data_IF_422638891495
#
_entry.id   IF_422638891495
#
_cell.length_a   1.000
_cell.length_b   1.000
_cell.length_c   1.000
_cell.angle_alpha   90.00
_cell.angle_beta   90.00
_cell.angle_gamma   90.00
#
_symmetry.space_group_name_H-M   'P 1'
#
loop_
_entity.id
_entity.type
_entity.pdbx_description
1 polymer ?
#
# COMPACT_ATOMS: atom_id res chain seq x y z
N UNK A 1 18.16 -18.24 6.47
CA UNK A 1 18.63 -18.43 7.25
C UNK A 1 19.50 -19.84 6.75
N UNK A 2 18.98 -20.63 6.46
CA UNK A 2 19.62 -22.26 6.25
C UNK A 2 20.40 -21.49 5.01
N UNK A 3 20.05 -20.80 3.96
CA UNK A 3 21.37 -20.28 2.65
C UNK A 3 22.64 -20.08 2.76
N UNK A 4 22.51 -19.46 3.71
CA UNK A 4 23.43 -18.52 4.46
C UNK A 4 24.41 -19.07 5.60
N UNK A 5 24.23 -20.54 6.52
CA UNK A 5 24.48 -21.52 7.42
C UNK A 5 24.66 -20.52 8.80
N UNK A 6 23.46 -19.21 8.88
CA UNK A 6 23.32 -18.71 9.98
C UNK A 6 22.00 -19.51 10.64
N UNK A 7 22.14 -19.86 12.19
CA UNK A 7 21.56 -20.21 13.13
C UNK A 7 20.40 -19.61 13.54
N UNK A 8 18.95 -19.84 13.63
CA UNK A 8 18.10 -19.14 13.61
C UNK A 8 17.63 -18.55 14.63
N UNK A 9 18.48 -18.57 15.62
CA UNK A 9 18.31 -18.13 17.05
C UNK A 9 19.34 -17.01 16.93
N UNK A 10 20.24 -16.53 16.11
CA UNK A 10 20.46 -15.39 15.71
C UNK A 10 19.83 -14.33 14.67
N UNK A 11 18.96 -14.56 13.92
CA UNK A 11 18.27 -14.04 13.72
C UNK A 11 17.29 -13.35 14.11
N UNK A 12 16.93 -12.03 14.04
CA UNK A 12 16.24 -11.49 15.01
C UNK A 12 14.88 -11.07 13.94
N UNK A 13 14.56 -10.56 13.70
CA UNK A 13 13.23 -9.98 13.08
C UNK A 13 12.71 -8.50 13.63
N UNK A 14 12.75 -7.66 13.09
CA UNK A 14 12.34 -6.27 13.02
C UNK A 14 11.69 -5.80 12.13
N UNK A 15 10.16 -4.89 11.98
CA UNK A 15 9.59 -4.40 11.21
C UNK A 15 9.89 -3.31 11.01
N UNK A 16 9.68 -2.98 9.37
CA UNK A 16 9.18 -2.00 9.25
C UNK A 16 9.23 -0.62 9.94
N UNK A 17 9.50 0.44 10.18
CA UNK A 17 8.90 1.47 10.88
C UNK A 17 8.81 2.74 10.25
N UNK A 18 7.73 3.84 10.51
CA UNK A 18 7.80 4.96 10.05
C UNK A 18 7.42 5.77 11.28
N UNK A 19 7.78 7.63 11.12
CA UNK A 19 7.95 8.49 12.31
C UNK A 19 6.00 8.60 11.95
N UNK A 20 5.15 8.66 12.88
CA UNK A 20 3.44 8.81 12.71
C UNK A 20 3.47 9.75 13.48
N UNK A 21 2.27 10.60 12.29
CA UNK A 21 2.20 12.11 13.27
C UNK A 21 0.53 12.07 13.85
N UNK A 22 -0.19 12.91 13.54
CA UNK A 22 -1.41 13.47 14.37
C UNK A 22 -2.19 12.24 13.26
N UNK A 23 -3.44 12.27 13.32
CA UNK A 23 -4.83 11.60 12.74
C UNK A 23 -5.09 12.35 11.43
N UNK A 24 -4.69 11.93 10.38
CA UNK A 24 -5.18 12.81 9.11
C UNK A 24 -6.80 12.29 8.43
N UNK A 25 -8.14 12.97 8.61
CA UNK A 25 -8.88 12.42 8.59
C UNK A 25 -9.03 12.67 7.17
N UNK A 26 -9.79 11.89 6.14
CA UNK A 26 -9.69 11.35 4.72
C UNK A 26 -10.71 12.19 4.51
N UNK A 27 -10.74 12.58 3.08
CA UNK A 27 -11.29 13.91 2.46
C UNK A 27 -12.59 13.46 1.92
N UNK A 28 -12.62 11.91 1.21
CA UNK A 28 -13.90 11.57 0.66
C UNK A 28 -13.73 11.75 -0.73
N UNK A 29 -12.37 11.99 -1.35
CA UNK A 29 -12.05 12.18 -3.02
C UNK A 29 -12.79 11.12 -4.16
N UNK A 30 -13.23 10.18 -3.58
CA UNK A 30 -13.48 8.75 -4.04
C UNK A 30 -11.96 8.73 -4.88
N UNK A 31 -11.27 9.21 -4.64
CA UNK A 31 -9.43 8.62 -5.20
C UNK A 31 -9.00 7.56 -4.92
N UNK A 32 -8.52 6.85 -5.53
CA UNK A 32 -7.59 5.48 -5.68
C UNK A 32 -6.09 6.15 -5.67
N UNK A 33 -4.99 5.53 -4.89
CA UNK A 33 -3.80 5.69 -5.22
C UNK A 33 -2.87 4.88 -5.47
N UNK A 34 -1.93 4.18 -6.36
CA UNK A 34 -1.10 3.40 -6.61
C UNK A 34 0.11 4.50 -6.46
N UNK A 35 0.87 3.90 -5.59
CA UNK A 35 2.26 4.74 -5.24
C UNK A 35 3.55 4.02 -5.57
N UNK A 36 4.73 4.60 -5.97
CA UNK A 36 6.10 4.14 -5.55
C UNK A 36 6.78 3.89 -6.87
N UNK A 37 8.38 3.87 -7.24
CA UNK A 37 8.59 3.22 -8.23
C UNK A 37 7.84 1.91 -9.07
N UNK A 38 7.11 2.55 -10.25
CA UNK A 38 6.77 1.25 -10.93
C UNK A 38 7.79 0.47 -12.05
N UNK A 39 7.86 -0.95 -11.22
CA UNK A 39 8.69 -2.00 -11.33
C UNK A 39 7.95 -2.97 -11.76
N UNK A 40 8.53 -4.19 -12.27
CA UNK A 40 7.65 -5.66 -12.96
C UNK A 40 6.93 -6.09 -11.39
N UNK A 41 7.58 -5.98 -10.15
CA UNK A 41 6.91 -6.98 -9.17
C UNK A 41 6.14 -6.16 -8.36
N UNK A 42 5.68 -4.80 -8.90
CA UNK A 42 4.87 -4.36 -8.25
C UNK A 42 3.51 -3.82 -9.25
N UNK A 43 3.06 -4.97 -10.05
CA UNK A 43 2.54 -5.18 -10.80
C UNK A 43 1.95 -4.36 -11.77
N UNK A 44 2.41 -3.34 -12.55
CA UNK A 44 1.50 -2.53 -13.40
C UNK A 44 1.09 -3.07 -13.95
N UNK A 45 1.61 -4.36 -14.80
CA UNK A 45 0.86 -4.89 -15.83
C UNK A 45 -0.96 -5.72 -14.95
N UNK A 46 -0.94 -5.70 -13.69
CA UNK A 46 -2.21 -6.46 -12.75
C UNK A 46 -2.91 -4.69 -13.09
N UNK A 47 -2.23 -4.02 -12.68
CA UNK A 47 -2.90 -2.17 -12.32
C UNK A 47 -4.00 -1.76 -13.71
N UNK A 48 -2.87 -2.00 -14.86
CA UNK A 48 -3.55 -1.94 -16.22
C UNK A 48 -4.61 -2.65 -16.12
N UNK A 49 -4.87 -3.69 -15.86
CA UNK A 49 -6.29 -4.96 -15.88
C UNK A 49 -6.71 -4.13 -14.92
N UNK A 50 -6.77 -3.89 -13.90
CA UNK A 50 -7.85 -3.60 -13.05
C UNK A 50 -8.66 -2.13 -13.15
N UNK A 51 -7.56 -1.16 -13.83
CA UNK A 51 -8.01 0.05 -14.16
C UNK A 51 -8.85 0.05 -15.22
N UNK A 52 -8.75 -0.85 -16.00
CA UNK A 52 -9.61 -1.43 -17.58
C UNK A 52 -11.20 -1.72 -16.59
N UNK A 53 -10.98 -2.46 -15.66
CA UNK A 53 -12.38 -3.49 -15.29
C UNK A 53 -12.63 -2.26 -14.04
N UNK A 54 -12.15 -1.53 -13.72
CA UNK A 54 -12.76 -0.08 -13.07
C UNK A 54 -13.19 1.23 -13.51
N UNK A 55 -14.09 1.61 -14.60
CA UNK A 55 -13.94 2.28 -15.25
C UNK A 55 -14.19 3.82 -14.51
N UNK A 56 -15.20 3.39 -13.55
CA UNK A 56 -15.85 4.44 -12.68
C UNK A 56 -15.21 4.78 -11.60
N UNK A 57 -14.01 4.14 -11.45
CA UNK A 57 -12.73 4.56 -9.97
C UNK A 57 -11.62 5.25 -11.04
N UNK A 58 -11.88 6.79 -10.14
CA UNK A 58 -10.23 7.51 -10.28
C UNK A 58 -9.12 7.05 -9.64
N UNK A 59 -7.97 6.52 -10.21
CA UNK A 59 -7.16 5.65 -10.15
C UNK A 59 -5.83 6.77 -10.44
N UNK A 60 -5.23 7.66 -9.05
CA UNK A 60 -3.48 8.05 -9.32
C UNK A 60 -2.35 7.49 -9.48
N UNK A 61 -1.69 7.13 -10.62
CA UNK A 61 -0.66 6.98 -10.87
C UNK A 61 0.43 7.69 -10.48
N UNK A 62 1.55 6.84 -9.67
CA UNK A 62 2.32 7.88 -9.00
C UNK A 62 3.68 7.31 -8.72
N UNK A 63 4.81 7.93 -9.26
CA UNK A 63 5.84 7.35 -9.17
C UNK A 63 6.84 7.24 -10.05
N UNK A 64 8.47 7.02 -10.23
CA UNK A 64 9.52 7.12 -11.45
C UNK A 64 8.97 5.59 -11.87
N UNK A 65 9.20 5.34 -13.40
CA UNK A 65 9.14 4.51 -14.32
C UNK A 65 10.14 3.77 -14.27
N UNK A 66 10.21 2.28 -14.14
CA UNK A 66 11.49 1.41 -14.52
C UNK A 66 11.26 1.45 -16.51
N UNK A 67 12.14 1.47 -17.15
CA UNK A 67 12.22 1.18 -18.28
C UNK A 67 11.69 -0.02 -19.17
N UNK A 68 11.71 -0.88 -18.34
CA UNK A 68 10.89 -2.01 -18.88
C UNK A 68 9.17 -2.07 -18.75
N UNK A 69 9.03 -0.85 -17.86
CA UNK A 69 7.26 -0.50 -17.81
C UNK A 69 6.75 0.26 -18.60
N UNK A 70 7.68 0.83 -19.59
CA UNK A 70 7.35 2.07 -20.18
C UNK A 70 6.10 1.59 -20.94
N UNK A 71 6.21 0.71 -21.78
CA UNK A 71 4.39 0.61 -22.69
C UNK A 71 3.62 -0.13 -21.66
N UNK A 72 4.02 -0.30 -21.08
CA UNK A 72 2.46 -0.48 -19.58
C UNK A 72 2.03 1.04 -19.31
N UNK A 73 2.91 1.80 -18.72
CA UNK A 73 2.92 3.09 -18.29
C UNK A 73 2.24 3.87 -19.44
N UNK A 74 2.48 3.90 -20.91
CA UNK A 74 2.30 4.41 -21.72
C UNK A 74 0.54 3.93 -22.24
N UNK A 75 0.40 2.66 -21.60
CA UNK A 75 -1.45 2.22 -21.89
C UNK A 75 -2.30 3.00 -21.20
N UNK A 76 -1.37 2.68 -19.64
CA UNK A 76 -1.92 3.43 -18.19
C UNK A 76 -2.32 5.08 -18.45
N UNK A 77 -1.62 5.66 -19.38
CA UNK A 77 -1.71 7.03 -19.55
C UNK A 77 -3.14 7.30 -20.64
N UNK A 78 -2.97 6.55 -21.34
CA UNK A 78 -4.41 6.50 -22.41
C UNK A 78 -5.99 6.22 -21.27
N UNK A 79 -5.15 5.41 -20.03
CA UNK A 79 -7.10 5.10 -19.73
C UNK A 79 -7.73 6.46 -19.35
N UNK A 80 -8.72 7.00 -19.31
CA UNK A 80 -9.64 8.14 -18.47
C UNK A 80 -10.01 8.17 -17.39
N UNK A 81 -9.51 7.02 -16.92
CA UNK A 81 -10.13 6.81 -14.98
C UNK A 81 -8.57 6.83 -14.43
N UNK A 82 -7.35 7.64 -15.02
CA UNK A 82 -5.80 7.24 -15.16
C UNK A 82 -5.50 8.91 -14.69
N UNK A 83 -5.21 9.22 -13.65
CA UNK A 83 -3.98 10.61 -13.75
C UNK A 83 -2.70 9.95 -13.04
N UNK A 84 -1.37 9.87 -14.12
CA UNK A 84 -0.63 9.69 -14.24
C UNK A 84 0.68 10.66 -13.90
N UNK A 85 1.26 10.30 -12.67
CA UNK A 85 2.83 11.39 -12.55
C UNK A 85 3.86 10.60 -12.43
N UNK A 86 4.28 10.21 -13.52
CA UNK A 86 5.96 9.44 -13.36
C UNK A 86 7.15 10.32 -13.32
N UNK A 87 7.14 11.29 -12.72
CA UNK A 87 8.49 11.80 -12.33
C UNK A 87 8.83 11.79 -11.19
N UNK A 88 10.04 12.48 -10.57
CA UNK A 88 10.23 12.44 -9.34
C UNK A 88 9.71 12.80 -8.35
N UNK A 89 9.30 12.22 -7.11
CA UNK A 89 8.52 12.92 -6.42
C UNK A 89 8.90 13.05 -4.90
N UNK A 90 8.87 14.15 -4.91
CA UNK A 90 9.29 14.94 -3.55
C UNK A 90 8.30 14.45 -2.16
N UNK A 91 8.99 14.63 -0.93
CA UNK A 91 8.34 14.23 0.12
C UNK A 91 7.40 15.21 0.54
N UNK A 92 6.73 16.32 -0.32
CA UNK A 92 5.76 17.46 -0.19
C UNK A 92 5.01 16.27 -0.93
N UNK A 93 5.24 16.21 -2.05
CA UNK A 93 4.26 15.71 -2.99
C UNK A 93 3.90 14.35 -2.98
N UNK A 94 4.58 13.02 -2.12
CA UNK A 94 4.12 11.88 -1.65
C UNK A 94 3.62 12.12 -1.04
N UNK A 95 3.33 13.11 0.19
CA UNK A 95 2.50 13.18 1.59
C UNK A 95 0.99 13.99 0.76
N UNK A 96 1.40 14.74 -0.24
CA UNK A 96 -0.04 15.25 -0.72
C UNK A 96 -1.23 14.09 -1.63
N UNK A 97 -0.33 13.60 -2.11
CA UNK A 97 -1.12 12.55 -2.86
C UNK A 97 -1.49 11.14 -1.95
N UNK A 98 -0.70 10.93 -0.87
CA UNK A 98 -1.66 10.01 0.22
C UNK A 98 -2.91 10.92 1.36
N UNK A 99 -2.74 11.97 1.26
CA UNK A 99 -3.61 12.63 1.19
C UNK A 99 -5.20 12.92 1.00
N UNK A 100 -4.92 13.11 -0.49
CA UNK A 100 -5.80 13.28 -1.06
C UNK A 100 -6.28 12.24 -1.96
N UNK A 101 -6.00 10.64 -1.67
CA UNK A 101 -6.73 9.58 -1.75
C UNK A 101 -7.40 9.36 -0.65
N UNK A 102 -8.72 8.26 -1.11
CA UNK A 102 -9.26 7.39 0.08
C UNK A 102 -8.63 6.03 0.15
N UNK A 103 -8.40 5.26 -1.04
CA UNK A 103 -7.78 3.91 -1.06
C UNK A 103 -6.09 3.78 -1.47
N UNK A 104 -5.77 2.94 -0.97
CA UNK A 104 -4.11 2.89 -2.00
C UNK A 104 -4.28 1.82 -2.04
N UNK A 105 -4.05 0.77 -3.67
CA UNK A 105 -3.79 0.07 -4.16
C UNK A 105 -2.12 -0.77 -4.15
N UNK A 106 -2.13 -2.04 -4.21
CA UNK A 106 -1.00 -2.79 -3.96
C UNK A 106 -0.89 -4.09 -4.82
N UNK A 107 -1.43 -4.18 -6.10
CA UNK A 107 -1.70 -5.10 -7.02
C UNK A 107 -0.25 -5.97 -7.13
N UNK A 108 0.56 -6.01 -6.16
CA UNK A 108 2.35 -6.78 -6.43
C UNK A 108 2.12 -8.13 -6.87
N UNK A 109 3.24 -8.52 -7.72
CA UNK A 109 3.30 -9.91 -8.32
C UNK A 109 3.86 -10.61 -7.34
N UNK A 110 5.08 -9.62 -6.63
CA UNK A 110 5.67 -10.30 -5.36
C UNK A 110 6.19 -9.46 -4.48
N UNK A 111 6.40 -9.47 -2.80
CA UNK A 111 6.93 -8.62 -1.81
C UNK A 111 7.46 -9.64 -0.97
N UNK A 112 8.56 -9.14 -0.26
CA UNK A 112 9.25 -9.52 1.16
C UNK A 112 7.91 -8.33 2.43
N UNK A 113 7.83 -7.24 2.18
CA UNK A 113 7.09 -6.29 2.68
C UNK A 113 6.95 -5.09 1.92
N UNK A 114 5.63 -4.68 1.89
CA UNK A 114 5.27 -2.94 1.54
C UNK A 114 5.70 -1.80 2.42
N UNK A 115 6.64 -0.77 2.09
CA UNK A 115 6.47 0.29 2.71
C UNK A 115 5.52 0.90 2.34
N UNK A 116 5.31 1.27 1.31
CA UNK A 116 3.78 1.85 0.70
C UNK A 116 2.39 1.64 1.73
N UNK A 117 2.54 -0.05 1.89
CA UNK A 117 1.41 0.19 3.50
C UNK A 117 1.43 0.96 4.53
N UNK A 118 2.85 0.95 4.88
CA UNK A 118 2.99 1.02 5.92
C UNK A 118 2.48 2.88 6.21
N UNK A 119 2.82 3.16 4.74
CA UNK A 119 2.50 5.00 4.27
C UNK A 119 1.24 5.48 4.25
N UNK A 120 0.70 4.38 3.75
CA UNK A 120 -0.67 4.74 3.82
C UNK A 120 -1.74 4.56 5.28
N UNK A 121 -1.46 3.88 6.01
CA UNK A 121 -1.54 3.80 7.43
C UNK A 121 -1.14 4.52 8.14
N UNK A 122 0.37 5.42 8.04
CA UNK A 122 0.38 6.86 8.17
C UNK A 122 -0.39 7.99 8.17
N UNK A 123 -0.54 7.55 6.80
CA UNK A 123 -1.78 8.52 6.28
C UNK A 123 -3.14 8.70 6.49
N UNK A 124 -3.30 7.52 7.28
CA UNK A 124 -4.97 6.86 7.19
C UNK A 124 -5.71 6.47 6.32
N UNK A 125 -4.68 5.83 5.34
CA UNK A 125 -5.68 5.24 4.34
C UNK A 125 -5.43 3.68 4.41
N UNK A 126 -6.65 3.73 4.16
CA UNK A 126 -6.67 1.69 4.02
C UNK A 126 -6.27 1.28 2.59
N UNK A 127 -5.76 -0.05 2.69
CA UNK A 127 -5.29 -0.69 1.66
C UNK A 127 -6.07 -1.63 0.79
N UNK A 128 -5.88 -1.90 -0.50
CA UNK A 128 -6.56 -3.11 -0.75
C UNK A 128 -5.23 -3.49 -1.66
N UNK A 129 -4.75 -4.78 -1.24
CA UNK A 129 -3.71 -5.51 -1.74
C UNK A 129 -3.58 -7.23 -2.46
N UNK A 130 -2.57 -7.54 -3.15
CA UNK A 130 -2.50 -8.96 -3.33
C UNK A 130 -1.87 -9.52 -2.24
N UNK A 131 -2.67 -10.83 -1.91
CA UNK A 131 -1.86 -11.49 -0.43
C UNK A 131 -0.76 -12.25 -1.17
N UNK A 132 0.07 -11.51 -1.22
CA UNK A 132 1.76 -12.24 -1.68
C UNK A 132 2.80 -11.81 -0.91
N UNK A 133 3.84 -12.91 -0.56
CA UNK A 133 4.75 -12.75 -0.20
C UNK A 133 4.53 -12.36 1.82
N UNK A 134 4.96 -11.39 2.88
CA UNK A 134 4.47 -10.83 3.75
C UNK A 134 3.58 -9.49 3.72
N UNK A 135 2.72 -9.61 2.58
CA UNK A 135 1.72 -8.42 2.64
C UNK A 135 0.76 -8.73 3.35
N UNK A 136 0.02 -10.22 3.41
CA UNK A 136 -0.97 -10.51 4.59
C UNK A 136 -0.53 -10.09 6.18
N UNK A 137 0.78 -9.94 6.37
CA UNK A 137 0.84 -9.80 7.75
C UNK A 137 1.10 -8.66 8.06
N UNK A 138 0.93 -7.49 6.95
CA UNK A 138 0.66 -6.21 7.10
C UNK A 138 -0.75 -5.52 7.08
N UNK A 139 -1.71 -6.34 6.31
CA UNK A 139 -3.13 -5.67 6.88
C UNK A 139 -4.14 -6.44 7.67
N UNK A 140 -4.60 -5.80 8.40
CA UNK A 140 -5.65 -7.10 9.32
C UNK A 140 -6.97 -6.10 8.28
N UNK A 141 -7.32 -7.82 7.57
CA UNK A 141 -8.41 -7.89 6.72
C UNK A 141 -9.43 -7.28 7.09
N UNK A 142 -10.24 -6.88 6.09
CA UNK A 142 -11.81 -6.34 6.83
C UNK A 142 -11.67 -5.10 8.07
N UNK A 143 -10.25 -4.74 8.57
CA UNK A 143 -10.61 -3.63 9.54
C UNK A 143 -9.63 -2.71 8.95
N UNK A 144 -8.47 -2.60 8.06
CA UNK A 144 -6.99 -1.75 7.75
C UNK A 144 -7.69 -1.87 6.28
N UNK A 145 -7.76 -2.89 5.48
CA UNK A 145 -7.86 -2.90 4.23
C UNK A 145 -8.40 -3.92 3.72
N UNK A 146 -8.06 -4.39 2.85
CA UNK A 146 -8.48 -5.54 1.85
C UNK A 146 -7.36 -6.25 1.19
N UNK A 147 -7.05 -7.79 1.57
CA UNK A 147 -6.54 -8.92 0.88
C UNK A 147 -7.28 -9.55 -0.35
N UNK A 148 -7.12 -9.40 -0.92
CA UNK A 148 -7.27 -10.37 -2.69
C UNK A 148 -6.44 -11.63 -3.60
N UNK A 149 -6.72 -12.55 -3.49
CA UNK A 149 -6.11 -13.68 -4.14
C UNK A 149 -4.68 -13.00 -5.29
N UNK A 150 -3.96 -13.25 -4.78
CA UNK A 150 -2.62 -13.04 -5.93
C UNK A 150 -2.93 -13.34 -7.08
N UNK A 151 -2.88 -12.40 -8.29
CA UNK A 151 -3.21 -12.72 -9.88
C UNK A 151 -4.53 -12.32 -9.98
N UNK A 152 -5.44 -12.18 -9.07
CA UNK A 152 -7.02 -12.09 -9.31
C UNK A 152 -7.40 -10.58 -9.49
N UNK A 153 -6.70 -10.50 -11.11
CA UNK A 153 -7.57 -9.12 -11.05
C UNK A 153 -8.85 -8.47 -11.25
N UNK A 154 -9.72 -9.50 -11.43
CA UNK A 154 -10.97 -9.43 -11.26
C UNK A 154 -11.49 -9.42 -10.50
N UNK A 155 -11.03 -9.60 -9.01
CA UNK A 155 -11.77 -10.27 -7.85
C UNK A 155 -10.52 -8.84 -7.09
N UNK A 156 -9.46 -8.56 -7.28
CA UNK A 156 -9.33 -6.92 -7.23
C UNK A 156 -9.96 -5.75 -7.57
N UNK A 157 -10.60 -5.75 -8.56
CA UNK A 157 -11.63 -4.76 -9.21
C UNK A 157 -12.89 -5.00 -8.64
N UNK A 158 -13.47 -6.02 -8.42
CA UNK A 158 -14.61 -6.44 -7.53
C UNK A 158 -14.49 -5.69 -6.01
N UNK A 159 -13.76 -5.99 -5.67
CA UNK A 159 -13.26 -5.35 -4.35
C UNK A 159 -12.93 -3.89 -4.38
N UNK A 160 -12.33 -3.19 -5.58
CA UNK A 160 -12.26 -2.06 -5.35
C UNK A 160 -13.18 -1.54 -5.94
N UNK A 161 -14.05 -1.84 -6.20
CA UNK A 161 -15.29 -0.93 -6.86
C UNK A 161 -15.97 -1.14 -5.56
N UNK A 162 -16.49 -2.15 -5.05
CA UNK A 162 -17.11 -2.42 -3.34
C UNK A 162 -16.63 -1.30 -1.98
N UNK A 163 -15.25 -1.06 -2.24
CA UNK A 163 -14.37 -0.30 -1.16
C UNK A 163 -14.82 0.72 -1.72
N UNK A 164 -14.65 1.83 -3.23
CA UNK A 164 -15.24 2.73 -3.50
C UNK A 164 -16.82 3.26 -3.45
N UNK A 165 -17.48 2.06 -2.59
CA UNK A 165 -19.11 1.89 -2.69
C UNK A 165 -19.07 2.33 -1.06
N UNK A 166 -18.25 2.54 -0.12
CA UNK A 166 -18.62 2.46 1.08
C UNK A 166 -19.25 3.43 1.26
N UNK A 167 -20.00 3.56 2.68
CA UNK A 167 -20.50 5.08 3.18
C UNK A 167 -19.41 5.78 3.87
N UNK A 168 -19.54 6.83 4.16
CA UNK A 168 -18.48 7.66 4.56
C UNK A 168 -18.35 7.08 6.26
N UNK A 169 -19.05 6.70 6.94
CA UNK A 169 -19.32 6.17 8.44
C UNK A 169 -18.45 4.55 8.28
N UNK A 170 -18.77 3.75 7.11
CA UNK A 170 -17.58 2.72 7.44
C UNK A 170 -16.52 2.94 6.79
N UNK A 171 -16.14 3.77 5.88
CA UNK A 171 -14.54 4.21 5.07
C UNK A 171 -14.25 4.70 6.68
N UNK A 172 -14.66 5.44 7.27
CA UNK A 172 -13.92 6.90 8.06
C UNK A 172 -13.59 5.88 9.20
N UNK A 173 -14.74 4.90 9.66
CA UNK A 173 -14.08 3.91 10.78
C UNK A 173 -12.95 2.55 10.42
N UNK A 174 -12.93 2.21 9.22
CA UNK A 174 -11.98 1.68 8.69
C UNK A 174 -10.50 2.68 8.47
N UNK A 175 -11.00 3.75 8.02
CA UNK A 175 -9.48 4.84 7.89
C UNK A 175 -8.76 5.34 9.31
N UNK A 176 -9.99 5.03 10.39
CA UNK A 176 -9.30 5.50 11.81
C UNK A 176 -8.48 4.01 12.42
N UNK A 177 -8.86 2.72 12.01
CA UNK A 177 -8.95 1.69 12.50
C UNK A 177 -7.01 1.72 11.59
N UNK A 178 -7.01 1.95 10.16
CA UNK A 178 -6.08 1.63 9.56
C UNK A 178 -5.05 2.59 10.05
N UNK A 179 -4.94 3.78 10.90
CA UNK A 179 -4.07 4.67 11.16
C UNK A 179 -3.94 3.79 12.87
N UNK A 180 -4.51 3.62 13.40
CA UNK A 180 -4.24 2.77 14.75
C UNK A 180 -3.75 1.90 14.56
N UNK A 181 -3.53 0.57 13.52
CA UNK A 181 -3.14 -0.41 13.08
C UNK A 181 -1.76 -0.23 13.19
N UNK A 182 -1.97 1.02 12.12
CA UNK A 182 0.13 1.39 11.59
C UNK A 182 0.49 2.28 12.98
N UNK A 183 0.12 2.82 13.74
CA UNK A 183 0.76 3.41 14.95
C UNK A 183 0.64 2.17 16.13
N UNK A 184 0.31 1.32 16.36
CA UNK A 184 1.08 -0.12 17.06
C UNK A 184 1.60 -0.63 16.73
N UNK A 185 1.37 -0.71 15.55
CA UNK A 185 2.68 -2.06 14.83
C UNK A 185 3.96 -1.47 13.90
N UNK A 186 3.84 -0.21 13.87
CA UNK A 186 5.06 0.73 13.05
C UNK A 186 5.29 2.00 13.32
N UNK A 187 4.98 2.46 14.30
CA UNK A 187 5.84 3.67 14.83
C UNK A 187 6.56 3.58 15.25
N UNK A 188 7.69 4.60 15.23
CA UNK A 188 9.21 4.79 15.75
C UNK A 188 9.16 4.48 17.24
N UNK A 189 8.19 5.17 17.82
CA UNK A 189 8.40 4.75 19.37
C UNK A 189 7.92 3.20 19.90
N UNK A 190 7.47 2.00 19.16
CA UNK A 190 7.12 0.87 19.17
C UNK A 190 8.29 0.41 18.82
N UNK A 191 9.27 0.75 17.77
CA UNK A 191 10.38 -0.45 16.75
C UNK A 191 11.02 -0.15 17.63
N UNK A 192 11.66 1.18 18.36
CA UNK A 192 12.58 1.11 18.89
C UNK A 192 12.53 0.44 21.04
N UNK A 193 11.50 0.58 20.97
CA UNK A 193 11.48 -0.24 22.18
C UNK A 193 11.70 -2.14 21.70
N UNK A 194 10.99 -2.65 20.75
CA UNK A 194 11.32 -3.64 20.50
C UNK A 194 12.53 -4.16 19.81
N UNK A 195 13.41 -3.11 19.65
CA UNK A 195 14.64 -3.10 18.85
C UNK A 195 15.60 -3.08 20.51
N UNK A 196 15.32 -2.48 21.34
CA UNK A 196 16.20 -2.32 22.46
C UNK A 196 15.76 -3.81 23.64
N UNK A 197 14.74 -4.25 23.47
CA UNK A 197 14.68 -5.49 23.71
C UNK A 197 15.36 -7.10 23.16
N UNK A 198 15.26 -6.76 21.91
CA UNK A 198 16.17 -7.67 21.13
C UNK A 198 17.70 -7.84 21.42
N UNK A 199 17.90 -6.50 22.03
CA UNK A 199 19.60 -6.63 22.03
C UNK A 199 20.08 -6.82 23.85
N UNK A 200 18.73 -6.84 24.27
CA UNK A 200 19.26 -7.61 25.83
C UNK A 200 18.49 -9.12 25.73
N UNK A 201 17.80 -9.43 25.02
CA UNK A 201 17.88 -11.08 24.46
C UNK A 201 19.40 -11.82 24.20
N UNK A 202 20.34 -11.82 25.28
CA UNK A 202 21.17 -12.28 24.86
C UNK A 202 21.08 -13.67 25.17
#
# INVERSE_FOLDING_TARGET
VDRYGISADRVKYLELWRRYTAYTAPVHSGRVLFFGRINPYKGADNLLEIVRLCPDVQIDVVGRVDPQMQDVVNQLAKEKNVKLNNDYVTDAEMREAFVNCDWVIVPYNSASQSGIIIDAYKYSRPVIAFAVGAIPEQVDTDKSGYLVEAGNNKKFADKLKEAANLSMDEYDTMSQYAYQYGCRKYATSGAVGRFVKLLEEK
#
